data_IF_779615463745
#
_entry.id   IF_779615463745
#
_cell.length_a   1.000
_cell.length_b   1.000
_cell.length_c   1.000
_cell.angle_alpha   90.00
_cell.angle_beta   90.00
_cell.angle_gamma   90.00
#
_symmetry.space_group_name_H-M   'P 1'
#
loop_
_entity.id
_entity.type
_entity.pdbx_description
1 polymer ?
#
# COMPACT_ATOMS: atom_id res chain seq x y z
N UNK A 1 12.44 -5.29 13.27
CA UNK A 1 12.08 -3.94 12.02
C UNK A 1 12.24 -4.71 10.57
N UNK A 2 11.83 -4.59 9.89
CA UNK A 2 11.51 -5.16 7.93
C UNK A 2 12.20 -4.01 7.59
N UNK A 3 11.38 -2.34 8.22
CA UNK A 3 11.91 -1.46 7.06
C UNK A 3 12.77 -0.48 7.61
N UNK A 4 13.49 -0.06 7.14
CA UNK A 4 14.55 1.57 7.87
C UNK A 4 14.75 2.69 6.71
N UNK A 5 15.08 3.58 7.09
CA UNK A 5 15.37 5.12 6.35
C UNK A 5 16.43 5.06 6.42
N UNK A 6 16.80 5.62 5.46
CA UNK A 6 18.28 5.73 5.25
C UNK A 6 18.26 6.88 3.66
N UNK A 7 19.45 7.77 3.88
CA UNK A 7 19.83 8.63 3.17
C UNK A 7 20.72 8.47 2.27
N UNK A 8 20.32 8.46 0.85
CA UNK A 8 20.74 8.47 -0.51
C UNK A 8 21.42 9.69 -0.96
N UNK A 9 22.66 9.14 -1.40
CA UNK A 9 23.70 10.27 -2.39
C UNK A 9 22.56 11.17 -3.20
N UNK A 10 21.59 11.46 -3.85
CA UNK A 10 21.30 12.36 -4.25
C UNK A 10 20.02 13.26 -3.76
N UNK A 11 20.30 12.86 -2.22
CA UNK A 11 19.46 13.66 -1.52
C UNK A 11 18.18 13.47 -0.76
N UNK A 12 17.85 12.11 -1.49
CA UNK A 12 16.37 11.33 -1.14
C UNK A 12 16.83 10.35 -0.40
N UNK A 13 15.36 10.10 0.60
CA UNK A 13 15.27 9.11 1.55
C UNK A 13 15.07 7.88 0.75
N UNK A 14 15.91 6.84 0.84
CA UNK A 14 15.47 5.68 0.66
C UNK A 14 14.28 4.97 1.71
N UNK A 15 13.72 3.86 1.37
CA UNK A 15 12.94 3.17 2.38
C UNK A 15 13.97 1.60 1.76
N UNK A 16 14.10 0.79 2.98
CA UNK A 16 14.83 -0.46 2.52
C UNK A 16 13.97 -1.57 3.07
N UNK A 17 14.33 -2.49 2.55
CA UNK A 17 13.74 -4.02 3.14
C UNK A 17 15.04 -4.97 3.39
N UNK A 18 15.58 -5.38 4.15
CA UNK A 18 16.39 -6.46 4.02
C UNK A 18 17.79 -5.98 3.34
N UNK A 19 18.54 -4.74 3.37
CA UNK A 19 19.07 -4.36 2.78
C UNK A 19 19.08 -3.71 0.59
N UNK A 20 17.47 -3.86 0.47
CA UNK A 20 17.11 -3.91 -0.67
C UNK A 20 16.22 -2.41 -0.56
N UNK A 21 16.66 -1.79 -1.65
CA UNK A 21 16.18 -0.40 -1.81
C UNK A 21 14.67 -0.46 -2.48
N UNK A 22 13.71 -0.17 -1.91
CA UNK A 22 12.10 -0.41 -2.51
C UNK A 22 11.69 0.82 -3.10
N UNK A 23 11.68 1.89 -2.14
CA UNK A 23 11.26 3.10 -2.74
C UNK A 23 12.22 4.34 -2.31
N UNK A 24 11.96 5.61 -3.09
CA UNK A 24 12.57 6.81 -2.74
C UNK A 24 11.28 7.51 -2.47
N UNK A 25 11.87 8.64 -1.19
CA UNK A 25 10.90 9.65 -0.98
C UNK A 25 11.92 10.71 -0.66
N UNK A 26 11.02 12.33 -1.00
CA UNK A 26 12.12 13.17 -1.00
C UNK A 26 11.89 13.80 0.17
N UNK A 27 11.54 13.47 1.39
CA UNK A 27 11.94 14.05 2.63
C UNK A 27 11.61 13.02 3.87
N UNK A 28 12.77 13.42 4.63
CA UNK A 28 12.65 12.54 6.09
C UNK A 28 11.83 12.02 6.68
N UNK A 29 10.57 13.43 6.75
CA UNK A 29 9.28 12.88 7.79
C UNK A 29 8.50 11.76 7.52
N UNK A 30 8.28 12.09 5.96
CA UNK A 30 7.29 11.01 5.10
C UNK A 30 7.83 9.82 5.11
N UNK A 31 9.53 9.36 4.98
CA UNK A 31 10.04 8.12 4.97
C UNK A 31 9.94 7.59 6.42
N UNK A 32 9.80 8.34 7.35
CA UNK A 32 9.22 8.01 8.67
C UNK A 32 7.82 7.57 8.94
N UNK A 33 6.84 8.32 8.35
CA UNK A 33 5.34 7.96 8.73
C UNK A 33 5.45 6.94 8.10
N UNK A 34 5.86 6.28 6.54
CA UNK A 34 5.47 5.01 5.86
C UNK A 34 6.13 3.85 6.69
N UNK A 35 7.22 3.96 7.43
CA UNK A 35 7.65 2.94 7.96
C UNK A 35 7.00 2.26 9.12
N UNK A 36 6.66 3.66 9.84
CA UNK A 36 5.47 3.49 11.29
C UNK A 36 4.31 2.78 10.75
N UNK A 37 4.06 3.23 10.08
CA UNK A 37 2.74 2.42 8.65
C UNK A 37 2.69 1.01 8.61
N UNK A 38 3.53 0.49 7.94
CA UNK A 38 4.33 -0.30 7.68
C UNK A 38 4.29 -1.63 8.24
N UNK A 39 5.21 -1.16 9.63
CA UNK A 39 5.33 -1.63 10.82
C UNK A 39 4.31 -1.70 11.61
N UNK A 40 2.93 -1.07 11.25
CA UNK A 40 1.88 -0.98 12.25
C UNK A 40 1.05 -2.33 11.51
N UNK A 41 1.12 -1.77 10.28
CA UNK A 41 0.08 -2.88 9.25
C UNK A 41 0.51 -4.71 9.62
N UNK A 42 2.34 -4.72 9.34
CA UNK A 42 2.67 -5.99 9.82
C UNK A 42 2.27 -6.56 11.37
N UNK A 43 1.92 -5.71 11.95
CA UNK A 43 1.86 -6.38 13.50
C UNK A 43 0.30 -6.40 13.82
N UNK A 44 -0.61 -5.98 12.99
CA UNK A 44 -1.91 -5.94 12.61
C UNK A 44 -2.45 -6.43 11.48
N UNK A 45 -2.90 -7.37 11.17
CA UNK A 45 -3.31 -7.77 9.75
C UNK A 45 -4.30 -7.80 10.01
N UNK A 46 -5.16 -6.69 10.20
CA UNK A 46 -6.48 -6.65 10.06
C UNK A 46 -7.00 -6.26 8.62
N UNK A 47 -6.57 -7.04 7.52
CA UNK A 47 -7.11 -6.97 5.95
C UNK A 47 -7.97 -6.81 6.16
N UNK A 48 -8.88 -5.55 5.41
CA UNK A 48 -10.23 -5.22 5.27
C UNK A 48 -10.44 -6.13 4.79
N UNK A 49 -11.38 -7.60 5.58
CA UNK A 49 -12.38 -8.41 4.09
C UNK A 49 -12.88 -7.47 2.99
N UNK A 50 -12.28 -7.70 1.71
CA UNK A 50 -13.18 -7.18 0.80
C UNK A 50 -14.37 -7.83 0.38
N UNK A 51 -15.31 -7.08 1.60
CA UNK A 51 -16.89 -7.57 1.21
C UNK A 51 -17.02 -7.43 -0.20
N UNK A 52 -17.01 -8.71 -0.90
CA UNK A 52 -17.53 -8.44 -2.18
C UNK A 52 -18.99 -7.86 -1.99
N UNK A 53 -19.44 -7.17 -2.74
CA UNK A 53 -20.68 -6.60 -2.37
C UNK A 53 -21.08 -7.54 -3.33
N UNK A 54 -22.17 -8.13 -3.22
CA UNK A 54 -23.39 -9.16 -4.15
C UNK A 54 -24.46 -8.38 -4.36
N UNK A 55 -23.63 -7.06 -4.59
CA UNK A 55 -25.03 -5.93 -4.52
C UNK A 55 -24.95 -5.30 -6.36
N UNK A 56 -23.60 -5.90 -7.31
CA UNK A 56 -23.52 -5.67 -8.26
C UNK A 56 -24.20 -6.60 -9.26
N UNK A 57 -24.89 -7.57 -9.23
CA UNK A 57 -26.09 -8.32 -10.00
C UNK A 57 -27.21 -7.56 -10.40
N UNK A 58 -27.78 -6.73 -9.71
CA UNK A 58 -28.83 -5.98 -9.81
C UNK A 58 -29.17 -5.28 -10.68
N UNK A 59 -28.14 -4.71 -11.36
CA UNK A 59 -28.19 -4.18 -12.73
C UNK A 59 -28.24 -4.77 -14.12
N UNK A 60 -27.46 -5.56 -14.08
CA UNK A 60 -27.16 -6.93 -15.37
C UNK A 60 -28.79 -8.00 -15.70
N UNK A 61 -29.76 -7.18 -14.94
CA UNK A 61 -31.02 -7.96 -15.33
C UNK A 61 -31.40 -7.66 -16.36
N UNK A 62 -31.38 -6.67 -17.05
CA UNK A 62 -32.43 -5.77 -17.96
C UNK A 62 -31.23 -5.51 -19.27
N UNK A 63 -29.99 -5.89 -19.67
CA UNK A 63 -29.80 -5.54 -21.02
C UNK A 63 -29.96 -6.64 -21.72
N UNK A 64 -31.28 -6.81 -22.11
CA UNK A 64 -32.09 -7.05 -23.60
C UNK A 64 -30.89 -6.83 -24.52
N UNK A 65 -30.01 -7.93 -25.09
CA UNK A 65 -30.01 -7.73 -26.37
C UNK A 65 -31.09 -7.53 -27.71
N UNK A 66 -31.38 -6.32 -27.99
CA UNK A 66 -32.10 -6.22 -29.14
C UNK A 66 -31.95 -7.35 -30.34
N UNK A 67 -32.37 -7.29 -30.61
CA UNK A 67 -32.53 -8.51 -32.04
C UNK A 67 -31.97 -7.99 -32.89
#
# INVERSE_FOLDING_TARGET
>A
MAYYCEQLENGRWGIFINSTLIATIGCYDTCQKIIYFLDNRLSNPKIPVVMEYYGVNQYFHDMKLRP
#
